data_IF_853157286752
#
_entry.id   IF_853157286752
#
_cell.length_a   1.000
_cell.length_b   1.000
_cell.length_c   1.000
_cell.angle_alpha   90.00
_cell.angle_beta   90.00
_cell.angle_gamma   90.00
#
_symmetry.space_group_name_H-M   'P 1'
#
loop_
_entity.id
_entity.type
_entity.pdbx_description
1 polymer ?
#
# COMPACT_ATOMS: atom_id res chain seq x y z
N UNK A 1 -19.60 -1.92 60.85
CA UNK A 1 -18.91 -0.79 60.23
C UNK A 1 -18.28 -1.59 58.77
N UNK A 2 -18.88 -0.76 58.06
CA UNK A 2 -18.16 -0.68 56.41
C UNK A 2 -16.86 -0.50 56.35
N UNK A 3 -16.08 -1.57 55.57
CA UNK A 3 -14.94 -1.88 55.12
C UNK A 3 -14.96 -1.29 53.57
N UNK A 4 -14.62 -0.33 53.06
CA UNK A 4 -15.15 -0.23 51.53
C UNK A 4 -14.00 -0.77 50.64
N UNK A 5 -14.70 -0.93 49.43
CA UNK A 5 -13.59 -2.03 47.92
C UNK A 5 -13.25 -0.62 47.54
N UNK A 6 -11.86 -0.89 47.27
CA UNK A 6 -11.76 0.36 46.41
C UNK A 6 -11.19 -0.72 45.23
N UNK A 7 -11.92 -0.50 44.26
CA UNK A 7 -12.61 -0.28 42.61
C UNK A 7 -11.10 0.59 42.03
N UNK A 8 -9.88 -0.03 41.77
CA UNK A 8 -8.82 0.81 41.11
C UNK A 8 -9.14 1.08 39.32
N UNK A 9 -10.20 2.42 39.49
CA UNK A 9 -10.54 2.86 38.41
C UNK A 9 -9.11 3.69 37.69
N UNK A 10 -8.57 3.29 37.22
CA UNK A 10 -7.48 3.85 36.42
C UNK A 10 -7.94 4.12 34.99
N UNK A 11 -8.52 5.14 34.37
CA UNK A 11 -8.40 5.61 32.96
C UNK A 11 -7.71 5.21 31.98
N UNK A 12 -8.24 4.30 31.57
CA UNK A 12 -7.63 3.93 30.28
C UNK A 12 -7.34 4.84 29.31
N UNK A 13 -6.01 5.16 29.42
CA UNK A 13 -4.90 6.25 28.68
C UNK A 13 -5.12 5.90 27.47
N UNK A 14 -5.79 6.43 27.06
CA UNK A 14 -5.61 6.85 25.14
C UNK A 14 -4.49 6.17 24.82
N UNK A 15 -3.90 4.98 24.42
CA UNK A 15 -2.95 4.88 23.84
C UNK A 15 -2.71 5.62 22.27
N UNK A 16 -1.99 6.08 21.97
CA UNK A 16 -1.78 6.94 20.80
C UNK A 16 -1.60 5.51 19.92
N UNK A 17 -2.34 5.06 18.87
CA UNK A 17 -1.79 4.38 17.76
C UNK A 17 -0.43 3.98 17.68
N UNK A 18 -0.22 2.68 18.04
CA UNK A 18 0.96 2.70 17.69
C UNK A 18 1.26 3.24 16.26
N UNK A 19 2.70 3.90 16.35
CA UNK A 19 3.62 4.20 15.13
C UNK A 19 4.28 3.20 14.86
N UNK A 20 3.49 1.59 13.79
CA UNK A 20 3.52 0.56 13.52
C UNK A 20 4.42 1.07 12.60
N UNK A 21 6.30 0.58 12.46
CA UNK A 21 7.05 1.62 11.41
C UNK A 21 6.61 0.71 10.34
N UNK A 22 6.43 1.63 9.49
CA UNK A 22 6.12 1.30 7.98
C UNK A 22 7.36 0.88 7.24
N UNK A 23 7.41 -0.61 6.91
CA UNK A 23 8.21 -0.71 6.18
C UNK A 23 8.85 0.00 5.37
N UNK A 24 10.07 0.46 5.39
CA UNK A 24 10.47 1.60 4.30
C UNK A 24 10.29 0.05 3.01
N UNK A 25 10.78 -0.59 2.59
CA UNK A 25 10.38 -1.34 1.47
C UNK A 25 8.80 -1.30 1.29
N UNK A 26 7.75 -0.86 1.92
CA UNK A 26 6.36 -0.46 1.78
C UNK A 26 6.41 1.06 0.92
N UNK A 27 7.21 2.30 1.40
CA UNK A 27 7.08 3.20 0.40
C UNK A 27 8.08 3.41 -0.77
N UNK A 28 9.06 2.63 -0.55
CA UNK A 28 9.87 2.19 -1.86
C UNK A 28 8.68 1.82 -3.01
N UNK A 29 8.52 0.46 -2.99
CA UNK A 29 7.00 -0.36 -3.54
C UNK A 29 6.18 1.14 -4.21
N UNK A 30 5.86 1.80 -3.22
CA UNK A 30 4.30 2.59 -3.67
C UNK A 30 5.23 4.02 -4.30
N UNK A 31 6.54 3.96 -4.40
CA UNK A 31 7.17 5.16 -5.33
C UNK A 31 7.54 4.84 -6.54
N UNK A 32 7.85 3.12 -6.35
CA UNK A 32 7.85 2.73 -7.79
C UNK A 32 6.76 2.49 -8.84
N UNK A 33 5.54 1.82 -7.70
CA UNK A 33 4.06 1.94 -9.03
C UNK A 33 3.59 3.20 -8.76
N UNK A 34 4.07 4.21 -8.52
CA UNK A 34 3.82 5.46 -8.34
C UNK A 34 4.54 5.95 -9.83
N UNK A 35 5.45 5.79 -9.91
CA UNK A 35 6.51 6.68 -10.60
C UNK A 35 6.57 5.39 -12.27
N UNK A 36 6.14 4.36 -12.18
CA UNK A 36 5.72 3.73 -13.59
C UNK A 36 4.40 4.24 -13.92
N UNK A 37 3.28 4.05 -13.30
CA UNK A 37 1.98 4.57 -14.05
C UNK A 37 1.63 6.53 -13.55
N UNK A 38 2.15 7.24 -13.24
CA UNK A 38 2.19 8.44 -12.98
C UNK A 38 3.78 9.16 -12.55
N UNK A 39 4.93 9.50 -13.95
CA UNK A 39 6.25 9.66 -13.43
C UNK A 39 6.37 10.75 -12.57
N UNK A 40 5.16 11.80 -13.40
CA UNK A 40 4.66 13.83 -12.47
C UNK A 40 4.15 13.49 -11.40
N UNK A 41 3.87 12.29 -10.54
CA UNK A 41 3.33 12.31 -9.49
C UNK A 41 4.24 12.39 -8.36
N UNK A 42 3.97 13.20 -7.32
CA UNK A 42 4.73 12.77 -6.11
C UNK A 42 3.75 12.04 -4.41
N UNK A 43 4.63 10.83 -4.18
CA UNK A 43 4.10 10.24 -3.20
C UNK A 43 4.05 10.96 -1.73
N UNK A 44 2.85 10.66 -1.08
CA UNK A 44 2.41 11.28 0.04
C UNK A 44 2.63 10.37 1.28
N UNK A 45 1.54 9.01 0.73
CA UNK A 45 1.91 8.61 1.74
C UNK A 45 1.42 7.01 1.15
N UNK A 46 1.89 5.61 1.71
CA UNK A 46 1.65 4.40 0.84
C UNK A 46 0.95 3.57 2.22
N UNK A 47 0.14 3.15 2.01
CA UNK A 47 -0.70 1.86 2.92
C UNK A 47 -1.18 0.40 2.19
N UNK A 48 -0.60 -0.23 3.10
CA UNK A 48 -0.79 -1.74 2.71
C UNK A 48 -2.76 -2.21 3.17
N UNK A 49 -3.28 -2.11 2.54
CA UNK A 49 -5.11 -2.20 2.56
C UNK A 49 -5.33 -3.68 2.82
N UNK A 50 -4.45 -4.02 1.94
CA UNK A 50 -4.95 -5.90 2.02
C UNK A 50 -3.73 -6.90 2.22
N UNK A 51 -3.23 -7.45 2.97
CA UNK A 51 -1.74 -8.51 2.69
C UNK A 51 -2.10 -9.42 2.16
N UNK A 52 -3.43 -10.14 1.81
CA UNK A 52 -3.43 -11.40 1.69
C UNK A 52 -4.95 -11.40 0.96
N UNK A 53 -4.71 -10.93 -0.33
CA UNK A 53 -5.80 -10.57 -1.64
C UNK A 53 -6.46 -12.11 -2.20
N UNK A 54 -7.36 -12.07 -1.95
CA UNK A 54 -7.50 -13.57 -2.79
C UNK A 54 -7.36 -13.15 -4.07
N UNK A 55 -7.37 -12.59 -5.00
CA UNK A 55 -7.04 -12.22 -6.27
C UNK A 55 -6.17 -13.09 -6.87
N UNK A 56 -5.26 -13.20 -5.96
CA UNK A 56 -3.58 -13.33 -6.76
C UNK A 56 -3.88 -14.68 -7.35
N UNK A 57 -4.66 -15.72 -7.46
CA UNK A 57 -4.72 -17.10 -8.49
C UNK A 57 -5.19 -16.17 -9.70
N UNK A 58 -6.13 -15.47 -10.17
CA UNK A 58 -6.64 -14.78 -11.40
C UNK A 58 -5.88 -13.82 -12.18
N UNK A 59 -4.91 -13.63 -11.46
CA UNK A 59 -3.38 -12.87 -11.91
C UNK A 59 -2.23 -14.24 -12.14
N UNK A 60 -2.52 -15.15 -11.90
CA UNK A 60 -1.37 -16.39 -11.86
C UNK A 60 0.13 -16.27 -10.94
N UNK A 61 -0.53 -15.49 -9.76
CA UNK A 61 0.29 -15.55 -8.74
C UNK A 61 -0.11 -15.94 -7.00
N UNK A 62 0.86 -16.37 -6.43
CA UNK A 62 0.75 -17.71 -5.24
C UNK A 62 0.27 -16.19 -4.03
N UNK A 63 0.70 -15.03 -4.17
CA UNK A 63 0.88 -14.19 -2.95
C UNK A 63 0.38 -13.33 -3.84
N UNK A 64 -0.43 -12.28 -2.92
CA UNK A 64 -0.41 -10.91 -3.28
C UNK A 64 -1.38 -9.78 -1.90
N UNK A 65 -1.42 -8.79 -2.66
CA UNK A 65 -1.32 -7.97 -1.31
C UNK A 65 -1.96 -6.51 -2.45
N UNK A 66 -3.08 -5.75 -1.67
CA UNK A 66 -3.56 -4.29 -2.13
C UNK A 66 -2.77 -2.85 -1.54
N UNK A 67 -2.03 -2.87 -2.67
CA UNK A 67 -1.60 -0.76 -1.79
C UNK A 67 -2.09 0.01 -2.24
N UNK A 68 -2.60 0.87 -1.43
CA UNK A 68 -3.20 2.34 -1.82
C UNK A 68 -1.76 3.32 -1.65
N UNK A 69 -1.56 3.97 -2.62
CA UNK A 69 -0.72 5.27 -2.98
C UNK A 69 -1.65 6.55 -2.85
N UNK A 70 -1.60 7.03 -1.94
CA UNK A 70 -2.01 8.92 -1.75
C UNK A 70 -0.44 10.09 -2.36
N UNK A 71 -0.87 10.54 -3.63
CA UNK A 71 -0.17 10.96 -4.15
C UNK A 71 -0.68 12.43 -4.54
N UNK A 72 0.35 13.10 -5.17
CA UNK A 72 -0.30 14.67 -5.46
C UNK A 72 0.28 14.30 -6.75
N UNK A 73 -0.62 15.04 -7.76
CA UNK A 73 -0.08 15.30 -9.39
C UNK A 73 0.65 16.71 -9.77
N UNK A 74 0.96 16.67 -10.71
CA UNK A 74 1.51 18.17 -11.06
C UNK A 74 0.58 19.73 -11.42
N UNK A 75 -0.75 18.88 -11.71
CA UNK A 75 -2.17 20.53 -11.15
C UNK A 75 -2.17 20.72 -9.51
N UNK A 76 -1.49 20.10 -8.74
CA UNK A 76 -1.17 20.17 -7.02
C UNK A 76 -2.76 19.45 -6.33
N UNK A 77 -3.75 18.71 -7.22
CA UNK A 77 -4.57 17.72 -6.92
C UNK A 77 -4.21 16.33 -6.37
N UNK A 78 -4.88 16.07 -4.95
CA UNK A 78 -4.66 15.20 -4.16
C UNK A 78 -5.17 13.90 -5.40
N UNK A 79 -4.52 12.43 -5.14
CA UNK A 79 -4.84 11.38 -5.70
C UNK A 79 -5.00 10.34 -4.88
N UNK A 80 -5.72 9.13 -5.87
CA UNK A 80 -5.66 7.74 -5.10
C UNK A 80 -5.55 6.89 -6.07
N UNK A 81 -4.59 6.32 -5.95
CA UNK A 81 -3.57 4.69 -6.49
C UNK A 81 -4.46 3.48 -5.87
N UNK A 82 -4.85 2.54 -6.67
CA UNK A 82 -5.11 1.00 -6.00
C UNK A 82 -4.30 0.46 -6.94
N UNK A 83 -2.87 -0.34 -6.05
CA UNK A 83 -2.50 -1.73 -6.89
C UNK A 83 -2.37 -2.54 -6.33
N UNK A 84 -2.30 -3.73 -7.38
CA UNK A 84 -2.02 -5.32 -6.68
C UNK A 84 -0.52 -5.42 -6.67
N UNK A 85 0.10 -5.47 -5.91
CA UNK A 85 1.53 -6.17 -5.58
C UNK A 85 1.43 -8.03 -5.51
N UNK A 86 1.96 -8.54 -6.77
CA UNK A 86 1.84 -9.78 -6.77
C UNK A 86 3.09 -10.26 -6.67
N UNK A 87 3.10 -11.77 -6.30
CA UNK A 87 4.49 -12.67 -6.09
C UNK A 87 3.87 -14.12 -7.08
N UNK A 88 5.31 -14.41 -7.77
CA UNK A 88 4.98 -16.07 -8.28
C UNK A 88 6.56 -16.28 -8.09
N UNK A 89 6.38 -17.63 -7.15
CA UNK A 89 7.53 -18.37 -6.54
C UNK A 89 8.62 -18.11 -5.94
N UNK A 90 8.10 -17.08 -5.43
CA UNK A 90 9.31 -16.42 -4.36
C UNK A 90 10.09 -15.44 -5.32
N UNK A 91 10.06 -15.70 -6.44
CA UNK A 91 11.16 -14.70 -7.27
C UNK A 91 10.70 -14.22 -8.33
N UNK A 92 9.78 -13.81 -8.18
CA UNK A 92 8.86 -12.46 -9.18
C UNK A 92 7.82 -12.30 -8.54
N UNK A 93 7.83 -10.51 -9.07
CA UNK A 93 6.74 -9.88 -8.53
C UNK A 93 6.52 -9.37 -9.72
N UNK A 94 5.47 -8.43 -9.94
CA UNK A 94 4.39 -7.38 -10.64
C UNK A 94 3.18 -6.77 -9.89
N UNK A 95 2.91 -5.53 -10.44
CA UNK A 95 1.87 -5.13 -10.05
C UNK A 95 0.64 -4.98 -11.25
N UNK A 96 -0.24 -4.78 -10.71
CA UNK A 96 -1.53 -4.88 -11.55
C UNK A 96 -2.36 -3.60 -10.82
N UNK A 97 -3.10 -2.33 -11.95
CA UNK A 97 -3.29 -1.06 -11.48
C UNK A 97 -4.87 -2.00 -11.56
N UNK A 98 -5.45 -1.38 -10.05
CA UNK A 98 -6.83 -1.91 -9.94
C UNK A 98 -7.78 -0.65 -9.85
N UNK A 99 -7.63 0.35 -9.82
CA UNK A 99 -8.37 1.32 -9.70
C UNK A 99 -7.01 3.24 -9.62
N UNK A 100 -7.89 4.07 -10.13
CA UNK A 100 -7.10 5.34 -10.31
C UNK A 100 -7.94 6.34 -10.50
N UNK A 101 -7.57 7.26 -9.44
CA UNK A 101 -8.21 8.63 -9.24
C UNK A 101 -8.11 9.82 -10.53
N UNK A 102 -6.74 9.67 -10.84
CA UNK A 102 -6.04 10.63 -11.81
C UNK A 102 -6.89 10.93 -13.25
N UNK A 103 -7.40 12.12 -13.83
CA UNK A 103 -7.54 12.88 -14.69
C UNK A 103 -6.63 12.50 -15.89
N UNK A 104 -5.45 12.95 -15.27
CA UNK A 104 -4.87 12.01 -16.63
C UNK A 104 -4.69 10.34 -16.57
N UNK A 105 -4.80 9.61 -17.65
CA UNK A 105 -4.56 8.13 -17.59
C UNK A 105 -2.98 8.02 -17.46
N UNK A 106 -3.26 6.94 -16.30
CA UNK A 106 -1.94 6.13 -15.98
C UNK A 106 -1.10 5.40 -17.49
N UNK A 107 -0.10 5.66 -17.35
CA UNK A 107 1.20 5.22 -18.38
C UNK A 107 0.52 3.78 -18.61
N UNK A 108 0.34 3.25 -20.45
CA UNK A 108 0.19 1.74 -20.62
C UNK A 108 1.22 1.21 -20.45
N UNK A 109 2.59 1.80 -20.78
CA UNK A 109 4.18 1.21 -20.54
C UNK A 109 4.93 0.64 -19.29
N UNK A 110 3.82 0.74 -17.98
CA UNK A 110 4.78 0.37 -17.15
C UNK A 110 5.24 -1.47 -17.13
N UNK A 111 6.77 -0.84 -16.94
CA UNK A 111 7.38 -2.17 -16.55
C UNK A 111 7.17 -3.18 -15.86
N UNK A 112 6.34 -2.32 -14.47
CA UNK A 112 6.25 -3.37 -13.33
C UNK A 112 4.62 -4.59 -13.40
N UNK A 113 4.14 -4.08 -14.83
CA UNK A 113 3.18 -5.27 -15.21
C UNK A 113 3.57 -6.46 -15.32
N UNK A 114 4.85 -6.45 -15.68
CA UNK A 114 5.83 -7.87 -16.48
C UNK A 114 6.02 -8.33 -15.18
N UNK A 115 6.19 -9.69 -15.12
CA UNK A 115 6.63 -10.23 -14.13
C UNK A 115 8.46 -9.90 -14.06
N UNK A 116 8.82 -9.70 -13.24
CA UNK A 116 10.40 -9.17 -13.12
C UNK A 116 10.77 -9.63 -11.75
N UNK A 117 12.23 -9.69 -11.59
CA UNK A 117 12.69 -9.74 -10.12
C UNK A 117 12.29 -8.89 -9.35
N UNK A 118 12.13 -9.57 -7.21
CA UNK A 118 11.79 -8.54 -6.87
C UNK A 118 12.85 -7.25 -6.34
N UNK A 119 13.52 -7.43 -6.80
CA UNK A 119 15.06 -6.50 -6.73
C UNK A 119 14.79 -5.23 -7.57
N UNK A 120 13.68 -5.18 -8.28
CA UNK A 120 13.73 -4.40 -9.53
C UNK A 120 12.23 -3.92 -9.40
N UNK A 121 11.56 -3.97 -8.46
CA UNK A 121 10.39 -3.47 -8.08
C UNK A 121 11.16 -2.53 -6.94
#
# INVERSE_FOLDING_TARGET
MALLMLVNLLPLADRPPEHVPKPALLDDVGRAVLGCYHPSGDVHDVQLTQSAWGGARRYGADRAGIIKVNWRGALGHDRVLYAAVLGRDRREARTVLLSDTASIPASPDCPLEQWTQPNHL
#
